data_IF_495006115682
#
_entry.id   IF_495006115682
#
_cell.length_a   1.000
_cell.length_b   1.000
_cell.length_c   1.000
_cell.angle_alpha   90.00
_cell.angle_beta   90.00
_cell.angle_gamma   90.00
#
_symmetry.space_group_name_H-M   'P 1'
#
loop_
_entity.id
_entity.type
_entity.pdbx_description
1 polymer ?
#
# COMPACT_ATOMS: atom_id res chain seq x y z
N UNK A 1 -79.76 23.72 -6.61
CA UNK A 1 -80.41 25.20 -5.35
C UNK A 1 -79.05 25.08 -4.39
N UNK A 2 -78.88 26.88 -3.95
CA UNK A 2 -77.89 27.12 -3.43
C UNK A 2 -76.16 26.40 -3.56
N UNK A 3 -75.45 27.53 -3.69
CA UNK A 3 -74.02 27.79 -4.06
C UNK A 3 -73.24 28.32 -2.62
N UNK A 4 -71.74 28.29 -3.03
CA UNK A 4 -71.18 29.38 -1.87
C UNK A 4 -69.59 29.10 -2.59
N UNK A 5 -69.46 29.90 -3.17
CA UNK A 5 -68.09 30.65 -3.41
C UNK A 5 -66.53 30.47 -2.82
N UNK A 6 -65.96 30.96 -3.10
CA UNK A 6 -65.03 32.23 -3.93
C UNK A 6 -63.57 31.72 -4.52
N UNK A 7 -63.03 31.95 -5.61
CA UNK A 7 -61.48 31.93 -5.23
C UNK A 7 -60.80 32.94 -5.57
N UNK A 8 -59.67 33.12 -5.81
CA UNK A 8 -58.92 34.19 -5.42
C UNK A 8 -57.15 34.03 -6.34
N UNK A 9 -56.65 34.65 -7.49
CA UNK A 9 -55.45 35.18 -7.71
C UNK A 9 -54.18 34.68 -8.16
N UNK A 10 -54.05 34.71 -9.27
CA UNK A 10 -52.48 34.44 -9.89
C UNK A 10 -51.48 35.43 -9.57
N UNK A 11 -50.99 34.54 -10.50
CA UNK A 11 -49.41 35.96 -11.11
C UNK A 11 -48.64 35.16 -12.07
N UNK A 12 -48.40 35.77 -12.80
CA UNK A 12 -47.45 35.57 -14.33
C UNK A 12 -46.11 35.74 -13.63
N UNK A 13 -45.04 35.38 -13.93
CA UNK A 13 -43.55 36.31 -14.21
C UNK A 13 -42.89 35.73 -15.44
N UNK A 14 -42.45 37.06 -15.75
CA UNK A 14 -41.61 37.08 -16.98
C UNK A 14 -40.19 36.50 -17.33
N UNK A 15 -39.92 36.17 -18.70
CA UNK A 15 -38.82 34.94 -19.11
C UNK A 15 -37.90 35.93 -19.47
N UNK A 16 -36.82 36.35 -19.10
CA UNK A 16 -35.82 36.91 -19.21
C UNK A 16 -34.50 36.76 -18.26
N UNK A 17 -33.86 35.96 -17.83
CA UNK A 17 -32.52 36.05 -16.80
C UNK A 17 -31.95 34.58 -16.92
N UNK A 18 -30.30 34.99 -16.94
CA UNK A 18 -29.31 33.83 -17.06
C UNK A 18 -29.02 32.85 -16.27
N UNK A 19 -28.48 31.91 -16.67
CA UNK A 19 -28.15 30.32 -16.46
C UNK A 19 -27.30 29.85 -15.33
N UNK A 20 -27.43 29.22 -14.14
CA UNK A 20 -26.94 29.18 -13.50
C UNK A 20 -27.20 27.85 -11.72
N UNK A 21 -28.10 26.93 -12.27
CA UNK A 21 -28.03 25.47 -11.08
C UNK A 21 -28.34 24.39 -11.65
N UNK A 22 -28.08 23.02 -12.29
CA UNK A 22 -28.18 22.40 -12.82
C UNK A 22 -29.38 21.46 -11.96
N UNK A 23 -30.55 21.32 -12.59
CA UNK A 23 -31.25 19.84 -11.85
C UNK A 23 -32.38 20.10 -12.55
N UNK A 24 -32.42 19.42 -13.59
CA UNK A 24 -33.42 18.88 -14.34
C UNK A 24 -32.86 18.11 -15.56
N UNK A 25 -32.52 16.65 -15.59
CA UNK A 25 -32.10 16.00 -16.67
C UNK A 25 -32.79 15.11 -17.09
N UNK A 26 -33.54 14.76 -18.00
CA UNK A 26 -34.96 14.55 -18.95
C UNK A 26 -36.14 14.61 -17.95
N UNK A 27 -37.12 15.04 -19.38
CA UNK A 27 -38.57 14.89 -18.80
C UNK A 27 -39.40 13.83 -19.59
N UNK A 28 -40.03 13.39 -18.90
CA UNK A 28 -41.81 12.26 -19.77
C UNK A 28 -42.12 13.04 -18.79
N UNK A 29 -43.04 13.49 -19.44
CA UNK A 29 -44.93 13.77 -18.56
C UNK A 29 -45.22 15.46 -17.42
N UNK A 30 -43.96 15.92 -17.73
CA UNK A 30 -44.64 17.73 -17.18
C UNK A 30 -44.73 17.46 -15.58
N UNK A 31 -44.16 17.18 -14.71
CA UNK A 31 -44.40 17.89 -13.67
C UNK A 31 -42.82 17.44 -12.34
N UNK A 32 -42.78 18.05 -12.06
CA UNK A 32 -41.64 18.18 -10.96
C UNK A 32 -42.48 18.20 -9.58
N UNK A 33 -42.41 16.85 -9.29
CA UNK A 33 -42.91 16.80 -7.75
C UNK A 33 -41.61 16.77 -6.43
N UNK A 34 -41.90 18.21 -6.09
CA UNK A 34 -41.01 18.35 -4.20
C UNK A 34 -41.50 16.83 -3.33
N UNK A 35 -40.00 16.56 -3.39
CA UNK A 35 -39.85 15.38 -1.86
C UNK A 35 -40.13 16.40 -0.93
N UNK A 36 -41.06 16.18 0.04
CA UNK A 36 -40.96 16.04 1.15
C UNK A 36 -40.27 15.46 2.24
N UNK A 37 -39.68 16.46 3.11
CA UNK A 37 -38.40 14.92 3.82
C UNK A 37 -39.17 14.89 4.99
N UNK A 38 -39.33 13.22 5.49
CA UNK A 38 -39.70 12.91 6.39
C UNK A 38 -38.51 12.24 6.92
N UNK A 39 -38.12 12.21 8.19
CA UNK A 39 -36.76 11.38 8.70
C UNK A 39 -37.01 10.15 9.38
N UNK A 40 -36.76 9.48 8.41
CA UNK A 40 -36.57 7.76 9.34
C UNK A 40 -35.54 7.03 8.95
N UNK A 41 -34.34 6.86 9.65
CA UNK A 41 -33.57 5.37 9.59
C UNK A 41 -32.39 4.61 7.95
N UNK A 42 -31.43 4.32 8.61
CA UNK A 42 -30.71 3.79 7.97
C UNK A 42 -31.36 2.92 6.66
N UNK A 43 -30.18 2.71 5.38
CA UNK A 43 -29.89 1.55 5.45
C UNK A 43 -29.10 1.72 3.64
N UNK A 44 -27.96 1.61 3.67
CA UNK A 44 -27.02 0.65 2.07
C UNK A 44 -27.30 1.30 1.09
N UNK A 45 -26.20 1.96 0.33
CA UNK A 45 -25.52 1.96 -0.84
C UNK A 45 -25.30 0.60 -1.40
N UNK A 46 -25.64 0.08 -2.33
CA UNK A 46 -25.02 -1.25 -3.11
C UNK A 46 -24.00 -0.78 -3.45
N UNK A 47 -23.05 -1.49 -3.11
CA UNK A 47 -21.62 -2.25 -4.32
C UNK A 47 -21.67 -3.81 -4.40
N UNK A 48 -21.10 -3.63 -6.03
CA UNK A 48 -21.11 -5.37 -6.63
C UNK A 48 -20.50 -6.64 -5.33
N UNK A 49 -21.46 -7.56 -5.86
CA UNK A 49 -21.47 -9.17 -5.20
C UNK A 49 -20.42 -9.35 -5.70
N UNK A 50 -19.47 -9.47 -4.75
CA UNK A 50 -17.90 -10.11 -4.98
C UNK A 50 -18.60 -11.73 -4.55
N UNK A 51 -18.39 -13.45 -5.19
CA UNK A 51 -19.49 -14.05 -5.00
C UNK A 51 -18.87 -14.74 -3.38
N UNK A 52 -19.51 -14.46 -2.38
CA UNK A 52 -19.13 -14.77 -0.84
C UNK A 52 -19.06 -16.26 -0.64
N UNK A 53 -17.36 -17.05 -0.33
CA UNK A 53 -17.93 -17.79 0.22
C UNK A 53 -18.17 -18.29 1.56
N UNK A 54 -19.39 -18.78 1.72
CA UNK A 54 -20.52 -19.28 3.15
C UNK A 54 -19.33 -20.11 4.18
N UNK A 55 -19.33 -19.83 5.37
CA UNK A 55 -18.55 -20.22 6.27
C UNK A 55 -19.23 -19.30 7.36
N UNK A 56 -19.62 -18.50 8.00
CA UNK A 56 -20.44 -17.92 9.04
C UNK A 56 -19.55 -15.92 9.57
N UNK A 57 -20.34 -14.95 8.69
CA UNK A 57 -19.97 -13.79 9.25
C UNK A 57 -21.50 -13.35 9.70
N UNK A 58 -20.88 -12.69 11.00
CA UNK A 58 -22.75 -12.68 12.12
C UNK A 58 -23.65 -11.95 11.55
N UNK A 59 -24.81 -12.50 11.22
CA UNK A 59 -25.79 -11.90 11.07
C UNK A 59 -26.94 -12.12 10.51
N UNK A 60 -27.12 -13.55 9.63
CA UNK A 60 -28.01 -13.67 8.96
C UNK A 60 -28.95 -14.91 9.40
N UNK A 61 -29.96 -15.10 8.72
CA UNK A 61 -31.17 -16.08 9.48
C UNK A 61 -30.78 -17.37 8.59
N UNK A 62 -29.47 -18.26 8.26
CA UNK A 62 -29.57 -19.44 7.86
C UNK A 62 -28.18 -19.96 7.92
N UNK A 63 -27.51 -19.82 9.16
CA UNK A 63 -26.21 -20.74 9.71
C UNK A 63 -26.53 -21.80 8.76
N UNK A 64 -26.20 -22.70 7.54
CA UNK A 64 -26.19 -23.75 6.71
C UNK A 64 -25.74 -24.82 8.02
N UNK A 65 -26.54 -25.29 8.87
CA UNK A 65 -26.43 -26.19 9.92
C UNK A 65 -25.55 -26.30 11.03
N UNK A 66 -24.65 -25.22 11.35
CA UNK A 66 -24.08 -24.51 12.22
C UNK A 66 -24.62 -24.19 13.70
N UNK A 67 -24.07 -25.22 14.41
CA UNK A 67 -24.53 -25.37 15.93
C UNK A 67 -24.33 -23.81 16.45
N UNK A 68 -25.19 -23.50 17.35
CA UNK A 68 -25.50 -22.26 18.01
C UNK A 68 -23.81 -21.85 19.31
N UNK A 69 -23.65 -20.72 18.41
CA UNK A 69 -22.13 -20.16 19.18
C UNK A 69 -21.24 -21.25 18.73
N UNK A 70 -21.26 -21.86 17.92
CA UNK A 70 -20.26 -22.88 17.14
C UNK A 70 -19.20 -22.19 16.22
N UNK A 71 -20.01 -20.61 15.38
CA UNK A 71 -18.95 -20.04 14.67
C UNK A 71 -18.06 -19.08 15.42
N UNK A 72 -16.84 -19.89 15.36
CA UNK A 72 -15.55 -19.40 16.25
C UNK A 72 -14.17 -19.50 16.66
N UNK A 73 -14.13 -20.03 14.79
CA UNK A 73 -12.49 -20.75 14.17
C UNK A 73 -12.51 -19.44 13.38
N UNK A 74 -11.37 -18.86 13.30
CA UNK A 74 -11.16 -17.88 12.84
C UNK A 74 -9.82 -18.19 11.55
N UNK A 75 -9.89 -18.18 10.50
CA UNK A 75 -8.69 -18.43 9.35
C UNK A 75 -8.78 -17.04 8.23
N UNK A 76 -7.60 -16.93 8.42
CA UNK A 76 -7.86 -15.50 7.82
C UNK A 76 -8.77 -14.10 8.62
N UNK A 77 -9.08 -13.72 7.67
CA UNK A 77 -10.11 -12.83 8.11
C UNK A 77 -11.54 -13.54 8.09
N UNK A 78 -11.98 -14.70 8.34
CA UNK A 78 -13.02 -15.02 8.09
C UNK A 78 -13.55 -16.11 9.04
N UNK A 79 -14.94 -16.74 9.87
CA UNK A 79 -14.73 -16.88 11.01
C UNK A 79 -15.86 -18.48 10.13
N UNK A 80 -15.77 -19.22 11.08
CA UNK A 80 -15.87 -20.86 10.44
C UNK A 80 -16.60 -21.42 11.58
N UNK A 81 -17.81 -22.52 11.20
CA UNK A 81 -18.29 -23.08 12.22
C UNK A 81 -17.46 -24.22 12.97
N UNK A 82 -17.00 -23.80 13.85
CA UNK A 82 -16.64 -24.87 15.21
C UNK A 82 -17.44 -26.05 14.98
N UNK A 83 -18.54 -26.30 14.80
CA UNK A 83 -19.22 -27.74 15.25
C UNK A 83 -20.34 -27.57 14.33
N UNK A 84 -20.94 -28.67 13.76
CA UNK A 84 -22.59 -28.91 13.20
C UNK A 84 -23.02 -29.28 14.46
N UNK A 85 -24.28 -29.21 13.51
CA UNK A 85 -25.60 -29.69 14.41
C UNK A 85 -25.34 -31.02 13.86
N UNK A 86 -26.11 -31.90 15.15
CA UNK A 86 -25.87 -33.65 14.87
C UNK A 86 -26.76 -34.35 13.59
N UNK A 87 -25.70 -35.09 12.61
CA UNK A 87 -25.90 -35.38 11.28
C UNK A 87 -25.31 -34.46 10.31
N UNK A 88 -24.63 -33.60 10.23
CA UNK A 88 -23.93 -33.02 9.58
C UNK A 88 -22.41 -32.44 10.14
N UNK A 89 -21.43 -32.57 9.37
CA UNK A 89 -19.98 -32.49 9.11
C UNK A 89 -19.72 -31.50 8.34
N UNK A 90 -18.35 -30.68 9.46
CA UNK A 90 -17.67 -29.56 8.36
C UNK A 90 -16.38 -29.82 7.67
N UNK A 91 -17.14 -29.31 6.23
CA UNK A 91 -16.25 -29.74 4.91
C UNK A 91 -16.07 -28.15 3.98
N UNK A 92 -14.68 -28.15 4.18
CA UNK A 92 -14.40 -26.56 3.46
C UNK A 92 -15.04 -25.38 3.81
N UNK A 93 -15.78 -25.55 5.50
CA UNK A 93 -16.15 -24.36 6.09
C UNK A 93 -17.65 -24.20 6.46
N UNK A 94 -18.18 -25.57 5.53
CA UNK A 94 -19.29 -25.29 5.16
C UNK A 94 -20.07 -26.66 6.30
N UNK A 95 -21.59 -26.67 6.96
CA UNK A 95 -21.63 -28.26 7.31
C UNK A 95 -22.44 -28.78 5.88
N UNK A 96 -22.00 -29.97 6.12
CA UNK A 96 -22.67 -31.14 4.41
C UNK A 96 -22.92 -32.63 5.71
N UNK A 97 -24.34 -32.89 4.99
CA UNK A 97 -24.55 -33.53 5.59
C UNK A 97 -24.35 -35.08 5.85
N UNK A 98 -24.25 -36.08 6.95
CA UNK A 98 -23.46 -37.33 6.93
C UNK A 98 -23.48 -37.73 5.69
N UNK A 99 -24.25 -38.07 4.78
CA UNK A 99 -24.56 -38.81 3.69
C UNK A 99 -23.69 -38.36 2.22
N UNK A 100 -23.61 -37.26 2.10
CA UNK A 100 -23.28 -36.07 1.46
C UNK A 100 -21.18 -35.97 1.42
N UNK A 101 -21.00 -36.13 2.73
CA UNK A 101 -19.84 -36.01 3.20
C UNK A 101 -18.91 -37.55 3.44
N UNK A 102 -19.43 -38.74 3.30
CA UNK A 102 -19.08 -39.80 3.32
C UNK A 102 -17.40 -39.93 2.78
N UNK A 103 -16.95 -39.35 1.97
CA UNK A 103 -15.88 -39.60 1.03
C UNK A 103 -14.59 -38.79 1.34
N UNK A 104 -15.26 -37.62 2.31
CA UNK A 104 -14.19 -36.75 2.54
C UNK A 104 -13.97 -36.74 3.87
N UNK A 105 -14.89 -37.94 5.03
CA UNK A 105 -14.83 -37.42 6.65
C UNK A 105 -15.30 -38.82 7.21
N UNK A 106 -14.91 -39.07 8.28
CA UNK A 106 -14.75 -40.31 8.57
C UNK A 106 -14.37 -39.70 10.22
N UNK A 107 -15.04 -41.02 11.06
CA UNK A 107 -14.95 -40.68 12.36
C UNK A 107 -13.18 -41.26 12.81
N UNK A 108 -12.31 -40.59 14.16
CA UNK A 108 -11.33 -40.94 14.16
C UNK A 108 -10.98 -42.30 14.10
N UNK A 109 -12.14 -43.21 14.69
CA UNK A 109 -12.11 -45.11 14.38
C UNK A 109 -12.08 -45.66 13.08
N UNK A 110 -12.12 -44.90 12.54
CA UNK A 110 -12.06 -45.11 11.05
C UNK A 110 -13.63 -45.56 10.94
N UNK A 111 -14.76 -45.24 11.58
CA UNK A 111 -15.82 -45.37 11.32
C UNK A 111 -16.80 -44.67 10.70
N UNK A 112 -17.99 -45.12 10.21
CA UNK A 112 -18.59 -43.97 9.39
C UNK A 112 -19.21 -43.14 10.08
N UNK A 113 -20.07 -41.87 9.13
CA UNK A 113 -20.78 -41.07 10.01
C UNK A 113 -21.89 -41.02 10.51
N UNK A 114 -22.72 -40.86 11.61
CA UNK A 114 -23.63 -41.07 11.84
C UNK A 114 -24.78 -40.02 12.48
N UNK A 115 -26.01 -40.18 12.86
CA UNK A 115 -26.92 -39.33 12.55
C UNK A 115 -25.91 -38.27 14.70
N UNK A 116 -25.58 -38.56 15.20
CA UNK A 116 -24.72 -37.79 16.17
C UNK A 116 -23.58 -37.48 15.57
N UNK A 117 -22.62 -37.50 14.61
CA UNK A 117 -21.75 -36.61 13.83
C UNK A 117 -22.25 -35.02 13.80
N UNK A 118 -21.25 -34.45 14.52
CA UNK A 118 -20.84 -32.93 14.19
C UNK A 118 -19.66 -32.57 13.89
N UNK A 119 -18.71 -33.12 13.78
CA UNK A 119 -17.22 -32.67 13.32
C UNK A 119 -16.77 -34.05 12.51
N UNK A 120 -15.92 -33.96 11.86
CA UNK A 120 -14.85 -34.98 10.98
C UNK A 120 -13.55 -35.65 12.15
N UNK A 121 -13.26 -36.67 12.49
CA UNK A 121 -12.25 -37.02 12.90
C UNK A 121 -11.37 -37.58 12.46
N UNK A 122 -11.24 -37.99 10.77
CA UNK A 122 -10.33 -37.53 9.84
C UNK A 122 -10.85 -37.38 8.19
N UNK A 123 -10.32 -36.88 7.67
CA UNK A 123 -10.19 -36.53 6.48
C UNK A 123 -9.41 -37.70 5.05
N UNK A 124 -10.77 -38.27 4.55
CA UNK A 124 -10.40 -39.58 3.53
C UNK A 124 -10.15 -39.38 2.14
N UNK A 125 -10.26 -37.76 1.69
CA UNK A 125 -9.75 -37.76 0.56
C UNK A 125 -8.80 -37.18 0.24
N UNK A 126 -7.94 -37.80 -0.93
CA UNK A 126 -6.86 -37.37 -1.43
C UNK A 126 -6.63 -35.70 -1.53
N UNK A 127 -6.26 -34.93 -1.33
CA UNK A 127 -6.13 -33.27 -1.53
C UNK A 127 -6.60 -32.91 -0.33
N UNK A 128 -7.60 -33.31 0.92
CA UNK A 128 -8.13 -33.31 1.72
C UNK A 128 -7.33 -33.43 3.14
N UNK A 129 -7.15 -32.43 4.23
CA UNK A 129 -6.83 -32.53 5.33
C UNK A 129 -7.33 -32.10 6.54
N UNK A 130 -7.02 -32.88 7.78
CA UNK A 130 -7.89 -31.95 9.03
C UNK A 130 -6.93 -30.83 9.71
N UNK A 131 -8.04 -30.28 9.89
CA UNK A 131 -7.50 -28.99 10.61
C UNK A 131 -8.77 -28.80 11.73
N UNK A 132 -8.60 -28.69 12.93
CA UNK A 132 -9.65 -28.26 13.94
C UNK A 132 -10.64 -29.34 13.78
N UNK A 133 -11.03 -30.12 13.73
CA UNK A 133 -11.76 -31.49 13.65
C UNK A 133 -12.82 -31.31 12.30
N UNK A 134 -12.19 -30.59 11.58
CA UNK A 134 -12.97 -30.17 9.88
C UNK A 134 -11.56 -30.90 8.71
N UNK A 135 -12.63 -30.81 7.79
CA UNK A 135 -11.90 -31.18 6.62
C UNK A 135 -11.98 -30.04 5.36
N UNK A 136 -11.05 -29.46 5.25
CA UNK A 136 -10.37 -28.34 4.17
C UNK A 136 -10.27 -29.27 2.38
N UNK A 137 -10.32 -29.04 1.20
CA UNK A 137 -9.34 -29.08 0.20
C UNK A 137 -8.39 -28.07 0.31
N UNK A 138 -7.15 -28.77 -0.16
CA UNK A 138 -6.04 -27.98 -0.32
C UNK A 138 -6.10 -26.77 -0.78
N UNK A 139 -6.28 -27.02 -2.24
CA UNK A 139 -6.33 -26.60 -3.08
C UNK A 139 -6.90 -25.17 -3.38
N UNK A 140 -8.24 -25.25 -2.15
CA UNK A 140 -9.42 -23.84 -2.23
C UNK A 140 -9.38 -23.65 -1.02
N UNK A 141 -9.85 -21.85 -0.58
CA UNK A 141 -9.69 -21.48 0.25
C UNK A 141 -10.79 -22.10 0.96
N UNK A 142 -10.98 -22.34 2.47
CA UNK A 142 -10.42 -22.02 3.32
C UNK A 142 -8.84 -22.42 3.38
N UNK A 143 -8.70 -23.99 2.88
CA UNK A 143 -7.80 -25.21 2.79
C UNK A 143 -6.70 -24.60 2.45
N UNK A 144 -6.27 -23.57 0.72
CA UNK A 144 -4.94 -23.38 0.34
C UNK A 144 -4.49 -22.34 1.42
N UNK A 145 -4.97 -21.69 2.38
CA UNK A 145 -4.43 -20.38 3.37
C UNK A 145 -4.01 -21.01 4.93
N UNK A 146 -4.06 -22.53 4.71
CA UNK A 146 -3.55 -23.34 5.81
C UNK A 146 -2.55 -24.51 5.37
N UNK A 147 -2.68 -24.88 4.05
CA UNK A 147 -1.66 -25.99 3.69
C UNK A 147 -1.16 -25.81 1.66
N UNK A 148 -0.02 -25.67 2.07
CA UNK A 148 0.66 -25.40 0.49
C UNK A 148 0.96 -27.16 -0.18
N UNK A 149 1.34 -27.80 0.61
CA UNK A 149 1.47 -29.15 -0.23
C UNK A 149 0.79 -30.28 0.60
N UNK A 150 -0.69 -30.52 -0.06
CA UNK A 150 -1.28 -31.70 0.33
C UNK A 150 -0.22 -32.82 0.31
N UNK A 151 -0.68 -33.71 1.63
CA UNK A 151 -0.38 -34.97 1.84
C UNK A 151 -0.77 -36.79 1.47
N UNK A 152 -0.90 -37.36 1.87
CA UNK A 152 -1.97 -38.71 2.22
C UNK A 152 -2.89 -38.07 2.54
N UNK A 153 -4.24 -39.13 2.64
CA UNK A 153 -5.24 -38.37 2.60
C UNK A 153 -5.47 -38.18 4.09
N UNK A 154 -5.96 -36.56 4.17
CA UNK A 154 -6.26 -36.52 5.79
C UNK A 154 -4.81 -35.38 6.19
N UNK A 155 -3.99 -35.59 5.40
CA UNK A 155 -2.71 -34.97 6.11
C UNK A 155 -2.42 -33.74 4.78
N UNK A 156 -1.91 -32.87 5.68
CA UNK A 156 -1.32 -31.67 5.12
C UNK A 156 0.54 -31.99 5.09
N UNK A 157 1.43 -32.22 3.97
CA UNK A 157 3.28 -32.08 4.21
C UNK A 157 3.56 -30.61 4.49
N UNK A 158 3.08 -29.73 4.19
CA UNK A 158 4.02 -28.56 4.30
C UNK A 158 2.88 -27.26 4.66
N UNK A 159 2.94 -26.49 5.62
CA UNK A 159 1.77 -25.73 6.11
C UNK A 159 1.99 -24.48 5.41
N UNK A 160 0.79 -23.19 5.31
CA UNK A 160 1.34 -22.09 5.24
C UNK A 160 1.88 -20.85 6.08
N UNK A 161 2.41 -20.02 5.58
CA UNK A 161 3.28 -18.83 6.79
C UNK A 161 2.25 -18.97 7.68
N UNK A 162 2.15 -18.75 9.00
CA UNK A 162 1.26 -18.26 10.30
C UNK A 162 1.11 -19.75 10.61
N UNK A 163 1.51 -20.68 9.73
CA UNK A 163 1.49 -22.22 11.10
C UNK A 163 2.31 -23.16 10.91
N UNK A 164 2.60 -23.81 11.37
CA UNK A 164 3.61 -25.03 11.45
C UNK A 164 3.15 -25.94 11.52
N UNK A 165 4.05 -27.17 10.79
CA UNK A 165 3.45 -28.47 10.59
C UNK A 165 3.61 -29.40 12.03
N UNK A 166 2.47 -30.10 12.25
CA UNK A 166 2.55 -30.73 13.72
C UNK A 166 3.74 -31.99 13.66
N UNK A 167 4.66 -32.37 14.47
CA UNK A 167 5.64 -33.18 14.56
C UNK A 167 4.90 -34.42 14.53
N UNK A 168 3.79 -34.94 14.74
CA UNK A 168 3.19 -36.23 14.83
C UNK A 168 2.64 -36.16 13.79
N UNK A 169 2.06 -35.23 13.20
CA UNK A 169 1.14 -35.83 11.48
C UNK A 169 0.95 -36.72 11.31
N UNK A 170 0.01 -36.81 12.21
CA UNK A 170 -1.15 -38.02 11.81
C UNK A 170 -2.50 -37.61 11.44
N UNK A 171 -3.70 -38.55 10.93
CA UNK A 171 -4.57 -38.62 10.09
C UNK A 171 -6.00 -37.97 10.77
N UNK A 172 -5.85 -38.10 12.25
CA UNK A 172 -6.77 -37.97 13.27
C UNK A 172 -6.33 -36.71 14.21
N UNK A 173 -5.55 -35.87 13.92
CA UNK A 173 -5.02 -34.52 14.55
C UNK A 173 -4.56 -33.80 13.27
N UNK A 174 -4.81 -32.09 14.05
CA UNK A 174 -4.40 -31.14 12.89
C UNK A 174 -3.10 -31.42 12.34
N UNK A 175 -2.58 -31.73 11.33
CA UNK A 175 -1.24 -31.10 10.81
C UNK A 175 -0.67 -30.14 10.61
N UNK A 176 -1.28 -28.96 10.65
CA UNK A 176 -0.78 -27.36 10.12
C UNK A 176 -1.53 -26.57 11.73
N UNK A 177 -0.37 -26.20 12.78
CA UNK A 177 -1.45 -25.62 13.86
C UNK A 177 -0.85 -23.75 13.71
N UNK A 178 -2.03 -23.38 14.25
CA UNK A 178 -1.36 -21.67 14.14
C UNK A 178 0.04 -21.06 15.10
N UNK A 179 0.30 -20.43 14.37
CA UNK A 179 1.59 -19.82 15.42
C UNK A 179 1.47 -19.29 16.45
N UNK A 180 0.08 -18.59 16.43
CA UNK A 180 -0.40 -17.91 17.73
C UNK A 180 -1.36 -18.98 18.67
N UNK A 181 -1.46 -20.38 18.15
CA UNK A 181 -2.48 -20.96 19.32
C UNK A 181 -1.94 -21.48 20.65
N UNK A 182 -2.48 -20.98 21.47
CA UNK A 182 -1.46 -21.33 22.87
C UNK A 182 -2.26 -22.66 23.13
N UNK A 183 -3.28 -23.08 22.55
CA UNK A 183 -3.93 -24.09 23.67
C UNK A 183 -3.72 -25.65 22.60
N UNK A 184 -2.78 -25.56 21.29
CA UNK A 184 -2.31 -26.72 20.47
C UNK A 184 -2.96 -27.64 20.25
N UNK A 185 -2.52 -28.75 20.18
CA UNK A 185 -3.17 -30.42 19.77
C UNK A 185 -2.40 -31.46 20.32
N UNK A 186 -2.82 -32.21 21.01
CA UNK A 186 -2.24 -33.23 22.02
C UNK A 186 -2.25 -34.36 21.04
N UNK A 187 -1.04 -35.20 20.99
CA UNK A 187 -0.79 -36.46 20.05
C UNK A 187 -0.41 -37.15 20.98
N UNK A 188 -0.59 -38.64 21.20
CA UNK A 188 0.19 -39.42 21.99
C UNK A 188 0.51 -39.30 23.83
N UNK A 189 -0.21 -38.08 24.07
CA UNK A 189 0.56 -37.38 25.26
C UNK A 189 1.57 -35.85 25.12
N UNK A 190 1.80 -35.68 23.85
CA UNK A 190 2.70 -34.21 24.02
C UNK A 190 1.41 -33.58 23.01
N UNK A 191 1.61 -32.22 23.98
CA UNK A 191 0.97 -30.90 23.43
C UNK A 191 1.73 -29.88 22.39
N UNK A 192 1.47 -30.43 20.95
CA UNK A 192 1.91 -29.46 20.25
C UNK A 192 1.35 -28.01 20.33
N UNK A 193 1.87 -27.31 20.56
CA UNK A 193 1.39 -25.51 20.05
C UNK A 193 2.20 -24.04 20.11
N UNK A 194 1.51 -23.12 19.72
CA UNK A 194 2.09 -21.98 19.40
C UNK A 194 2.27 -20.85 20.70
N UNK A 195 3.18 -19.69 20.27
CA UNK A 195 2.86 -18.81 21.47
C UNK A 195 2.34 -17.62 20.83
N UNK A 196 1.49 -17.23 22.22
CA UNK A 196 0.74 -16.01 21.89
C UNK A 196 1.28 -14.98 21.02
N UNK A 197 0.38 -14.18 20.14
CA UNK A 197 1.12 -12.88 19.11
C UNK A 197 1.83 -13.34 18.39
N UNK A 198 2.16 -14.39 18.22
CA UNK A 198 3.06 -14.94 17.09
C UNK A 198 2.68 -14.89 16.08
N UNK A 199 3.26 -14.49 14.79
CA UNK A 199 2.77 -14.58 13.62
C UNK A 199 3.52 -15.44 12.48
N UNK A 200 5.08 -16.09 13.07
CA UNK A 200 5.69 -16.72 12.35
C UNK A 200 6.67 -17.52 13.21
N UNK A 201 6.71 -19.12 13.46
CA UNK A 201 6.86 -19.79 13.95
C UNK A 201 7.68 -20.62 12.68
N UNK A 202 8.56 -21.87 14.65
CA UNK A 202 9.24 -23.13 13.61
C UNK A 202 8.82 -24.04 14.29
N UNK A 203 8.64 -24.96 14.19
CA UNK A 203 8.32 -26.03 14.37
C UNK A 203 8.81 -26.90 15.71
N UNK A 204 8.27 -27.24 16.98
CA UNK A 204 9.44 -28.07 17.82
C UNK A 204 9.56 -29.06 17.60
N UNK A 205 10.71 -30.18 18.12
CA UNK A 205 11.06 -31.23 17.69
C UNK A 205 10.06 -32.33 18.16
N UNK A 206 9.75 -33.54 18.00
CA UNK A 206 9.06 -34.21 18.14
C UNK A 206 9.57 -35.22 19.67
N UNK A 207 8.75 -35.27 20.61
CA UNK A 207 9.40 -36.05 21.94
C UNK A 207 10.29 -35.33 22.33
N UNK A 208 10.37 -34.43 22.20
CA UNK A 208 11.31 -33.24 23.05
C UNK A 208 10.76 -32.73 24.57
N UNK A 209 11.34 -31.99 25.07
CA UNK A 209 11.03 -31.17 26.48
C UNK A 209 10.08 -30.06 26.47
N UNK A 210 10.00 -30.21 24.90
CA UNK A 210 9.76 -28.50 24.51
C UNK A 210 8.59 -28.42 23.03
N UNK A 211 7.24 -28.44 23.52
CA UNK A 211 6.86 -28.77 22.68
C UNK A 211 5.67 -27.60 21.89
N UNK A 212 6.68 -26.42 22.10
CA UNK A 212 6.04 -25.22 21.90
C UNK A 212 6.94 -24.53 20.86
N UNK A 213 6.36 -23.91 19.54
CA UNK A 213 6.86 -23.76 18.73
C UNK A 213 8.31 -22.92 18.97
N UNK A 214 8.87 -22.12 18.14
CA UNK A 214 9.60 -20.59 18.19
C UNK A 214 9.09 -19.77 17.61
N UNK A 215 8.98 -18.71 18.58
CA UNK A 215 8.07 -17.70 17.73
C UNK A 215 9.39 -17.21 16.96
N UNK A 216 9.44 -16.63 15.39
CA UNK A 216 10.57 -15.69 14.83
C UNK A 216 10.16 -14.58 14.05
N UNK A 217 8.87 -14.23 14.26
CA UNK A 217 8.05 -12.96 14.15
C UNK A 217 7.18 -12.64 14.60
N UNK A 218 6.73 -11.24 15.42
CA UNK A 218 5.43 -11.65 16.10
C UNK A 218 4.31 -10.67 15.35
N UNK A 219 3.21 -10.70 15.81
CA UNK A 219 2.14 -9.97 14.96
C UNK A 219 2.45 -8.69 15.16
N UNK A 220 1.91 -7.68 14.15
CA UNK A 220 1.89 -6.66 14.01
C UNK A 220 1.45 -5.85 15.64
N UNK A 221 2.33 -4.70 15.87
CA UNK A 221 2.39 -4.15 17.48
C UNK A 221 2.99 -4.77 18.44
N UNK A 222 3.46 -6.17 17.72
CA UNK A 222 4.15 -6.61 19.05
C UNK A 222 5.43 -7.25 19.02
N UNK A 223 6.35 -7.38 19.83
CA UNK A 223 7.88 -7.62 19.50
C UNK A 223 8.28 -8.14 20.74
N UNK A 224 9.81 -8.56 20.69
CA UNK A 224 10.35 -9.36 22.14
C UNK A 224 10.29 -11.17 21.32
N UNK A 225 11.27 -11.70 22.15
CA UNK A 225 11.02 -13.29 22.22
C UNK A 225 9.80 -13.93 22.69
N UNK A 226 8.94 -13.40 22.85
CA UNK A 226 7.66 -14.06 23.49
C UNK A 226 6.16 -13.11 22.81
N UNK A 227 6.87 -12.26 22.19
CA UNK A 227 5.41 -11.44 22.01
C UNK A 227 4.70 -10.61 22.56
N UNK A 228 5.48 -10.70 23.66
CA UNK A 228 4.48 -9.88 25.04
C UNK A 228 4.50 -8.48 25.10
N UNK A 229 5.64 -7.71 24.33
CA UNK A 229 5.92 -6.03 24.31
C UNK A 229 5.22 -5.78 23.45
N UNK A 230 4.06 -4.50 23.54
CA UNK A 230 3.68 -3.65 22.49
C UNK A 230 4.72 -2.13 22.01
N UNK A 231 4.67 -2.18 20.88
CA UNK A 231 5.36 -1.70 20.39
C UNK A 231 4.86 -0.09 20.18
N UNK A 232 5.90 1.28 19.89
CA UNK A 232 4.81 2.48 19.93
C UNK A 232 3.35 2.23 19.37
N UNK A 233 2.55 3.40 19.46
CA UNK A 233 1.41 3.41 18.84
C UNK A 233 1.52 3.85 17.71
N UNK A 234 2.60 4.72 16.94
CA UNK A 234 2.81 5.03 16.04
C UNK A 234 3.47 3.52 15.08
N UNK A 235 3.89 2.98 15.41
CA UNK A 235 4.64 1.87 14.55
C UNK A 235 3.63 0.87 14.54
N UNK A 236 3.56 0.25 13.32
CA UNK A 236 2.89 -1.11 12.90
C UNK A 236 3.94 -2.45 12.95
N UNK A 237 5.12 -2.20 13.23
CA UNK A 237 6.28 -3.22 14.10
C UNK A 237 7.03 -2.78 14.31
N UNK A 238 7.59 -3.19 15.11
CA UNK A 238 9.16 -3.00 15.85
C UNK A 238 9.78 -3.54 16.40
N UNK A 239 11.28 -3.63 16.68
CA UNK A 239 12.18 -4.29 17.70
C UNK A 239 12.64 -3.94 18.96
N UNK A 240 11.76 -3.15 19.31
CA UNK A 240 12.34 -2.37 20.70
C UNK A 240 11.44 -1.22 21.35
N UNK A 241 11.92 -0.41 22.36
CA UNK A 241 10.92 0.18 23.26
C UNK A 241 10.89 1.90 22.50
N UNK A 242 10.00 2.88 22.19
CA UNK A 242 10.14 4.10 21.53
C UNK A 242 9.59 3.93 20.23
N UNK A 243 9.21 5.33 19.49
CA UNK A 243 8.86 5.74 18.46
C UNK A 243 10.35 5.53 17.30
N UNK A 244 11.76 5.56 17.82
CA UNK A 244 12.84 5.16 16.44
C UNK A 244 13.07 3.62 16.30
N UNK A 245 12.00 2.62 17.20
CA UNK A 245 12.52 1.36 16.77
C UNK A 245 11.46 0.60 16.05
N UNK A 246 10.77 1.51 15.36
CA UNK A 246 9.78 1.34 14.74
C UNK A 246 10.62 0.40 13.34
N UNK A 247 9.83 -0.50 12.31
CA UNK A 247 10.44 -1.29 11.07
C UNK A 247 9.50 -0.68 10.32
N UNK A 248 8.23 -0.48 10.39
CA UNK A 248 7.15 -0.06 9.44
C UNK A 248 6.20 0.60 10.49
N UNK A 249 5.58 1.26 9.34
CA UNK A 249 4.52 2.01 10.02
C UNK A 249 3.03 1.99 9.76
N UNK A 250 2.03 2.60 10.36
CA UNK A 250 0.51 2.85 10.20
C UNK A 250 0.00 3.90 10.34
N UNK A 251 -1.32 4.59 9.80
CA UNK A 251 -2.55 5.22 10.10
C UNK A 251 -2.16 6.30 11.27
N UNK A 252 -1.80 7.19 11.53
CA UNK A 252 -2.15 8.24 11.17
C UNK A 252 -0.74 8.71 10.15
N UNK A 253 0.39 8.08 10.72
CA UNK A 253 2.02 8.12 10.23
C UNK A 253 2.48 7.37 9.88
N UNK A 254 2.12 7.22 8.55
CA UNK A 254 2.48 5.75 7.44
C UNK A 254 3.77 5.90 6.77
N UNK A 255 4.28 7.17 6.71
CA UNK A 255 5.95 7.35 6.14
C UNK A 255 6.81 6.55 7.52
N UNK A 256 7.99 5.92 6.75
CA UNK A 256 9.05 5.20 7.66
C UNK A 256 10.48 6.62 7.07
N UNK A 257 10.60 7.03 8.30
CA UNK A 257 12.03 7.34 8.62
C UNK A 257 13.36 6.60 9.04
N UNK A 258 13.96 6.30 8.26
CA UNK A 258 15.26 4.85 8.72
C UNK A 258 16.11 6.23 8.95
N UNK A 259 16.37 5.71 10.14
CA UNK A 259 18.02 6.06 11.27
C UNK A 259 19.01 5.74 10.61
N UNK A 260 20.09 5.60 11.54
CA UNK A 260 21.79 5.15 11.28
C UNK A 260 21.53 3.65 11.32
N UNK A 261 20.57 3.00 11.18
CA UNK A 261 20.99 1.50 11.49
C UNK A 261 18.87 0.96 10.74
N UNK A 262 18.40 -0.66 10.98
CA UNK A 262 17.32 -1.14 10.34
C UNK A 262 16.23 -0.26 11.02
N UNK A 263 15.91 0.47 11.87
CA UNK A 263 14.80 0.83 12.73
C UNK A 263 14.82 2.23 12.09
N UNK A 264 14.09 3.34 12.65
CA UNK A 264 13.46 4.70 12.38
C UNK A 264 12.19 4.87 12.86
N UNK A 265 11.69 6.42 12.65
CA UNK A 265 10.51 6.51 12.99
C UNK A 265 9.35 7.19 11.89
N UNK A 266 8.15 6.70 12.19
CA UNK A 266 7.09 7.01 11.98
C UNK A 266 6.56 8.36 11.72
N UNK A 267 6.64 8.79 10.77
CA UNK A 267 6.19 10.43 10.58
C UNK A 267 4.92 10.44 9.60
N UNK A 268 4.73 11.83 9.45
CA UNK A 268 3.15 12.04 8.65
C UNK A 268 4.03 12.44 7.07
N UNK A 269 3.24 12.49 6.40
CA UNK A 269 4.04 12.99 4.30
C UNK A 269 4.82 14.16 5.11
N UNK A 270 4.04 15.22 5.57
CA UNK A 270 4.43 16.46 5.34
C UNK A 270 5.92 16.53 6.03
N UNK A 271 6.01 15.83 7.01
CA UNK A 271 7.59 15.75 7.87
C UNK A 271 8.50 15.46 7.44
N UNK A 272 8.48 14.89 6.32
CA UNK A 272 9.41 14.22 5.18
C UNK A 272 9.44 15.21 4.10
N UNK A 273 10.51 16.37 4.88
CA UNK A 273 10.75 18.12 4.61
C UNK A 273 12.07 17.65 5.23
N UNK A 274 13.13 18.90 4.51
CA UNK A 274 14.51 19.08 4.50
C UNK A 274 15.12 18.86 3.65
N UNK A 275 16.22 17.34 4.50
CA UNK A 275 16.54 16.69 3.42
C UNK A 275 16.12 15.46 3.02
N UNK A 276 15.19 14.92 3.73
CA UNK A 276 14.18 13.84 2.96
C UNK A 276 12.81 14.66 2.30
N UNK A 277 12.26 13.20 1.41
CA UNK A 277 10.70 13.56 0.95
C UNK A 277 10.13 12.46 0.90
N UNK A 278 8.82 12.45 0.70
CA UNK A 278 8.22 11.46 0.92
C UNK A 278 7.71 10.43 -0.64
N UNK A 279 8.11 9.14 -0.50
CA UNK A 279 8.36 8.45 -1.53
C UNK A 279 7.49 7.15 -1.33
N UNK A 280 7.62 6.28 -2.33
CA UNK A 280 7.56 5.03 -2.36
C UNK A 280 8.62 3.83 -2.69
N UNK A 281 9.02 2.97 -1.61
CA UNK A 281 10.02 2.15 -2.16
C UNK A 281 9.71 0.96 -3.37
N UNK A 282 10.75 0.17 -3.84
CA UNK A 282 10.31 -0.45 -4.61
C UNK A 282 9.23 -1.56 -4.24
N UNK A 283 9.48 -2.00 -2.68
CA UNK A 283 8.30 -2.94 -2.28
C UNK A 283 6.82 -1.81 -1.94
N UNK A 284 6.34 -0.74 -2.57
CA UNK A 284 5.82 0.05 -2.57
C UNK A 284 5.03 0.44 -0.93
N UNK A 285 6.23 0.45 0.05
CA UNK A 285 6.20 0.88 1.30
C UNK A 285 6.54 2.67 1.12
N UNK A 286 5.67 3.06 2.04
CA UNK A 286 5.87 4.56 2.31
C UNK A 286 6.79 4.72 2.89
N UNK A 287 8.12 5.76 2.19
CA UNK A 287 9.46 5.74 3.23
C UNK A 287 9.22 7.53 3.15
N UNK A 288 10.47 8.10 3.82
CA UNK A 288 10.89 9.30 4.09
C UNK A 288 12.53 8.54 3.56
N UNK A 289 12.71 9.40 2.45
CA UNK A 289 14.04 9.06 2.27
C UNK A 289 14.73 10.31 1.91
N UNK A 290 16.18 9.98 1.73
CA UNK A 290 17.51 11.16 1.65
C UNK A 290 17.06 11.81 0.35
N UNK A 291 17.39 13.21 0.40
CA UNK A 291 17.37 13.99 -0.83
C UNK A 291 18.27 13.50 -2.30
N UNK A 292 19.21 12.56 -1.52
CA UNK A 292 20.55 12.28 -2.58
C UNK A 292 19.85 10.65 -2.87
N UNK A 293 18.95 10.01 -2.45
CA UNK A 293 18.79 8.53 -2.82
C UNK A 293 18.49 8.65 -4.05
N UNK A 294 19.20 8.39 -5.00
CA UNK A 294 18.50 8.25 -6.44
C UNK A 294 17.68 6.89 -6.71
N UNK A 295 18.33 5.85 -5.55
CA UNK A 295 17.29 4.47 -5.82
C UNK A 295 15.63 4.93 -5.45
N UNK A 296 15.38 5.60 -4.92
CA UNK A 296 14.16 6.36 -4.15
C UNK A 296 13.50 7.08 -5.15
N UNK A 297 14.34 7.87 -6.25
CA UNK A 297 13.79 9.23 -6.43
C UNK A 297 14.40 10.74 -6.28
N UNK A 298 15.52 11.04 -5.69
CA UNK A 298 16.22 11.60 -5.19
C UNK A 298 17.59 11.84 -6.31
N UNK A 299 18.09 13.13 -5.90
CA UNK A 299 18.70 13.88 -7.27
C UNK A 299 19.92 13.95 -6.40
N UNK A 300 20.87 13.12 -7.37
CA UNK A 300 22.45 13.00 -6.96
C UNK A 300 23.07 14.20 -6.05
N UNK A 301 23.87 14.32 -5.23
CA UNK A 301 24.50 15.29 -4.60
C UNK A 301 23.71 16.17 -4.14
N UNK A 302 22.28 15.86 -4.10
CA UNK A 302 21.01 17.07 -3.33
C UNK A 302 21.14 16.83 -1.85
N UNK A 303 21.30 17.75 -1.13
CA UNK A 303 21.75 17.98 0.52
C UNK A 303 20.00 18.35 0.76
N UNK A 304 18.97 19.26 0.33
CA UNK A 304 17.77 19.38 0.22
C UNK A 304 17.40 19.53 -0.76
N UNK A 305 15.66 18.95 -0.84
CA UNK A 305 14.83 19.36 -1.63
C UNK A 305 13.38 19.44 -1.10
N UNK A 306 12.58 19.74 -2.15
CA UNK A 306 11.08 19.58 -1.77
C UNK A 306 10.51 18.73 -3.04
N UNK A 307 9.38 18.46 -2.75
CA UNK A 307 8.41 17.11 -3.57
C UNK A 307 6.95 18.34 -3.47
N UNK A 308 6.62 18.19 -5.06
CA UNK A 308 5.47 18.69 -5.63
C UNK A 308 5.22 17.57 -6.47
N UNK A 309 3.77 17.00 -6.55
CA UNK A 309 3.57 16.43 -7.09
C UNK A 309 4.33 15.01 -7.57
N UNK A 310 4.59 14.36 -8.45
CA UNK A 310 5.83 13.93 -8.64
C UNK A 310 7.36 14.23 -9.08
N UNK A 311 7.35 15.66 -8.71
CA UNK A 311 8.95 15.96 -9.71
C UNK A 311 9.18 16.37 -7.67
N UNK A 312 10.55 16.32 -7.77
CA UNK A 312 11.56 16.57 -6.93
C UNK A 312 12.57 17.78 -7.07
N UNK A 313 12.15 18.67 -6.43
CA UNK A 313 13.44 19.95 -6.98
C UNK A 313 14.61 20.36 -5.89
N UNK A 314 15.64 20.09 -6.08
CA UNK A 314 16.93 20.21 -5.65
C UNK A 314 17.28 22.11 -5.14
N UNK A 315 17.33 21.95 -3.77
CA UNK A 315 17.71 23.48 -3.20
C UNK A 315 18.93 24.29 -2.80
N UNK A 316 19.86 22.85 -2.26
CA UNK A 316 20.95 22.93 -1.73
C UNK A 316 21.13 21.65 -2.12
N UNK A 317 22.50 21.78 -2.87
CA UNK A 317 23.75 20.48 -3.42
C UNK A 317 24.65 20.49 -2.00
N UNK A 318 25.29 19.42 -1.99
CA UNK A 318 26.12 18.63 -1.31
C UNK A 318 27.15 18.27 -2.56
N UNK A 319 28.59 18.45 -2.52
CA UNK A 319 29.28 19.68 -1.27
C UNK A 319 29.04 20.76 -1.81
N UNK A 320 29.22 21.60 -0.74
CA UNK A 320 29.00 23.65 -1.31
C UNK A 320 29.51 24.11 -2.17
N UNK A 321 30.31 23.04 -3.00
CA UNK A 321 31.11 23.46 -4.26
C UNK A 321 29.82 23.28 -5.67
N UNK A 322 28.86 22.69 -5.25
CA UNK A 322 28.15 22.21 -6.25
C UNK A 322 26.67 23.18 -5.98
N UNK A 323 25.93 23.47 -7.24
CA UNK A 323 24.89 24.52 -7.40
C UNK A 323 23.80 23.47 -7.96
N UNK A 324 22.70 23.98 -7.54
CA UNK A 324 21.34 23.35 -8.53
C UNK A 324 21.12 24.09 -9.88
N UNK A 325 20.39 23.45 -10.81
CA UNK A 325 20.46 24.12 -12.08
C UNK A 325 18.91 24.94 -11.60
N UNK A 326 19.08 25.84 -12.48
CA UNK A 326 17.45 26.58 -12.30
C UNK A 326 16.02 25.82 -12.00
N UNK A 327 16.12 23.98 -12.56
CA UNK A 327 14.77 23.82 -12.65
C UNK A 327 14.91 23.06 -11.30
N UNK A 328 16.07 22.82 -10.17
CA UNK A 328 16.38 22.15 -9.42
C UNK A 328 16.07 20.63 -9.42
N UNK A 329 16.99 20.14 -10.95
CA UNK A 329 16.65 19.00 -10.74
C UNK A 329 17.76 18.05 -11.08
N UNK A 330 19.27 18.85 -11.09
CA UNK A 330 20.57 18.66 -11.25
C UNK A 330 21.46 19.28 -9.82
N UNK A 331 22.64 18.85 -10.18
CA UNK A 331 23.27 19.78 -9.18
C UNK A 331 24.79 19.94 -9.45
N UNK A 332 25.38 20.50 -10.12
CA UNK A 332 26.54 21.00 -10.75
C UNK A 332 27.92 21.37 -10.34
N UNK A 333 28.84 21.08 -10.29
CA UNK A 333 30.17 21.78 -9.85
C UNK A 333 30.20 23.08 -10.65
N UNK A 334 30.10 23.82 -9.20
CA UNK A 334 29.47 25.96 -9.80
C UNK A 334 30.27 26.39 -8.57
N UNK A 335 31.68 27.00 -9.08
CA UNK A 335 32.20 27.60 -7.92
C UNK A 335 32.32 29.32 -8.36
N UNK A 336 32.11 29.62 -9.65
CA UNK A 336 31.94 30.98 -9.89
C UNK A 336 31.27 31.85 -8.85
N UNK A 337 32.23 32.62 -8.25
CA UNK A 337 31.85 34.27 -7.16
C UNK A 337 30.60 34.48 -8.52
N UNK A 338 29.19 34.56 -7.15
CA UNK A 338 27.82 34.77 -7.43
C UNK A 338 27.54 34.21 -8.41
N UNK A 339 27.61 32.93 -9.22
CA UNK A 339 26.56 32.51 -9.07
C UNK A 339 25.64 31.70 -8.48
N UNK A 340 24.75 31.44 -8.79
CA UNK A 340 23.40 30.82 -7.58
C UNK A 340 22.86 29.77 -8.62
N UNK A 341 23.22 29.35 -9.54
CA UNK A 341 22.77 28.02 -10.26
C UNK A 341 23.71 28.12 -11.91
N UNK A 342 23.75 26.89 -11.85
CA UNK A 342 24.39 26.39 -12.74
C UNK A 342 23.88 25.07 -14.14
N UNK A 343 24.12 25.14 -15.17
CA UNK A 343 23.34 24.28 -16.19
C UNK A 343 24.14 23.09 -16.17
N UNK A 344 25.67 23.33 -16.42
CA UNK A 344 26.57 22.37 -16.12
C UNK A 344 27.74 22.64 -15.63
N UNK A 345 28.45 21.70 -15.57
CA UNK A 345 30.02 22.21 -14.33
C UNK A 345 30.80 22.70 -15.39
N UNK A 346 31.03 24.17 -13.89
CA UNK A 346 31.55 25.52 -15.25
C UNK A 346 30.68 26.55 -15.83
N UNK A 347 29.12 26.13 -15.62
CA UNK A 347 28.54 26.89 -16.61
C UNK A 347 27.15 27.42 -15.82
N UNK A 348 27.58 28.66 -15.63
CA UNK A 348 26.21 29.39 -15.09
C UNK A 348 25.23 29.94 -15.47
N UNK A 349 23.90 29.73 -14.96
CA UNK A 349 22.56 30.15 -15.88
C UNK A 349 21.82 30.49 -15.01
N UNK A 350 22.10 31.68 -14.01
CA UNK A 350 21.87 32.67 -13.08
C UNK A 350 22.80 33.00 -12.02
N UNK A 351 22.54 34.71 -11.77
CA UNK A 351 23.39 34.97 -10.95
C UNK A 351 22.65 35.14 -9.28
N UNK A 352 23.88 35.68 -8.15
CA UNK A 352 22.93 35.32 -7.05
C UNK A 352 22.04 36.96 -6.57
N UNK A 353 22.51 37.76 -7.37
CA UNK A 353 22.85 39.33 -7.26
C UNK A 353 22.31 40.10 -9.34
N UNK A 354 22.55 41.31 -8.97
CA UNK A 354 21.65 41.75 -9.98
C UNK A 354 22.51 41.64 -11.39
N UNK A 355 23.89 40.98 -11.23
CA UNK A 355 24.74 41.02 -12.33
C UNK A 355 23.96 39.69 -13.09
N UNK A 356 24.86 39.99 -14.30
CA UNK A 356 24.44 38.93 -15.69
C UNK A 356 25.42 37.98 -15.90
N UNK A 357 24.67 36.93 -16.59
CA UNK A 357 25.48 35.72 -16.92
C UNK A 357 25.99 36.18 -18.18
N UNK A 358 27.43 36.07 -18.27
CA UNK A 358 28.71 36.41 -19.05
C UNK A 358 27.55 35.82 -20.53
N UNK A 359 28.48 35.57 -21.67
CA UNK A 359 27.77 35.32 -22.75
C UNK A 359 28.23 33.73 -22.78
N UNK A 360 29.39 32.92 -22.29
CA UNK A 360 29.47 31.63 -22.06
C UNK A 360 29.50 31.16 -20.99
N UNK A 361 28.49 31.63 -19.80
CA UNK A 361 27.93 31.17 -19.11
C UNK A 361 29.52 31.13 -17.38
N UNK A 362 30.42 31.70 -18.27
CA UNK A 362 31.88 31.14 -17.39
C UNK A 362 32.05 32.26 -16.19
N UNK A 363 31.04 33.36 -15.82
CA UNK A 363 30.82 34.36 -15.01
C UNK A 363 29.99 34.87 -14.86
N UNK A 364 29.74 35.60 -14.19
CA UNK A 364 28.72 36.64 -13.41
C UNK A 364 29.26 37.78 -13.36
N UNK A 365 28.64 38.87 -14.38
CA UNK A 365 29.57 40.57 -14.69
C UNK A 365 28.24 41.21 -14.58
N UNK A 366 28.65 42.73 -14.26
CA UNK A 366 28.20 43.37 -13.72
C UNK A 366 27.16 44.31 -15.26
N UNK A 367 28.03 44.12 -16.08
CA UNK A 367 27.66 44.75 -17.16
C UNK A 367 27.71 43.90 -18.60
N UNK A 368 27.08 43.87 -19.92
CA UNK A 368 27.51 43.12 -20.66
C UNK A 368 28.85 43.42 -21.22
N UNK A 369 29.67 42.50 -21.72
CA UNK A 369 31.01 42.70 -22.69
C UNK A 369 30.20 43.81 -24.07
N UNK A 370 31.41 44.20 -24.72
CA UNK A 370 31.00 44.67 -26.23
C UNK A 370 30.26 43.11 -27.19
N UNK A 371 29.35 44.04 -28.20
CA UNK A 371 29.17 43.11 -28.92
C UNK A 371 27.82 42.14 -28.64
N UNK A 372 27.32 42.34 -27.02
CA UNK A 372 26.50 41.81 -26.25
C UNK A 372 25.68 43.02 -25.89
N UNK A 373 24.49 41.93 -25.62
CA UNK A 373 23.37 42.54 -24.98
C UNK A 373 22.36 41.58 -23.42
N UNK A 374 21.68 42.74 -22.80
CA UNK A 374 21.24 41.84 -21.70
C UNK A 374 19.86 41.52 -22.43
N UNK A 375 19.77 40.33 -21.81
CA UNK A 375 17.99 39.69 -22.28
C UNK A 375 18.22 38.46 -21.21
N UNK A 376 17.25 38.87 -20.35
CA UNK A 376 16.60 38.13 -19.01
C UNK A 376 17.49 37.66 -18.15
N UNK A 377 18.57 38.83 -18.02
CA UNK A 377 19.67 38.82 -16.96
C UNK A 377 20.86 37.79 -17.70
N UNK A 378 20.99 37.88 -18.41
CA UNK A 378 21.93 36.91 -19.12
C UNK A 378 22.35 37.96 -20.48
N UNK A 379 23.48 38.20 -20.81
CA UNK A 379 24.05 38.27 -22.00
C UNK A 379 24.57 37.89 -23.11
N UNK A 380 23.90 38.19 -24.36
CA UNK A 380 23.83 37.58 -25.32
C UNK A 380 24.62 38.25 -26.64
N UNK A 381 25.66 37.77 -27.44
CA UNK A 381 25.98 38.14 -28.64
C UNK A 381 25.06 38.61 -29.60
N UNK A 382 25.54 39.97 -29.98
CA UNK A 382 24.97 40.67 -31.08
C UNK A 382 25.27 39.56 -32.45
N UNK A 383 24.42 39.75 -33.16
CA UNK A 383 24.53 39.07 -34.46
C UNK A 383 25.87 39.45 -34.99
N UNK A 384 26.71 38.02 -35.64
CA UNK A 384 27.94 38.00 -36.07
C UNK A 384 28.52 37.81 -35.37
N UNK A 385 28.49 37.69 -33.54
CA UNK A 385 29.58 37.27 -32.99
C UNK A 385 29.00 35.96 -32.21
N UNK A 386 29.77 34.76 -31.92
CA UNK A 386 29.28 33.90 -31.09
C UNK A 386 30.03 34.32 -29.53
N UNK A 387 29.60 33.23 -28.45
CA UNK A 387 30.60 33.31 -27.17
C UNK A 387 31.24 32.67 -27.54
N UNK A 388 32.52 33.16 -26.33
CA UNK A 388 33.70 32.76 -25.97
C UNK A 388 34.06 32.87 -24.79
N UNK A 389 33.93 32.32 -24.08
CA UNK A 389 34.12 32.77 -22.44
C UNK A 389 33.21 33.98 -22.13
N UNK A 390 34.15 34.74 -21.17
CA UNK A 390 33.20 35.56 -20.83
C UNK A 390 32.70 36.50 -21.87
N UNK A 391 33.12 36.65 -23.26
CA UNK A 391 32.83 37.41 -24.33
C UNK A 391 32.10 37.15 -25.47
N UNK A 392 31.69 37.76 -26.69
CA UNK A 392 31.68 38.29 -27.70
C UNK A 392 32.84 37.55 -28.85
N UNK A 393 33.22 36.78 -29.97
CA UNK A 393 34.42 36.92 -30.99
C UNK A 393 33.24 36.59 -32.06
N UNK A 394 33.34 37.22 -33.53
CA UNK A 394 33.67 37.33 -34.90
C UNK A 394 33.17 35.72 -35.05
N UNK A 395 32.05 35.56 -35.29
CA UNK A 395 31.85 34.16 -36.12
C UNK A 395 32.53 34.02 -37.45
N UNK A 396 33.74 33.17 -37.60
CA UNK A 396 34.15 32.72 -38.19
C UNK A 396 33.67 32.35 -39.79
N UNK A 397 32.13 32.26 -39.80
CA UNK A 397 31.85 32.01 -40.80
C UNK A 397 31.47 33.21 -41.89
N UNK A 398 32.82 32.92 -42.65
CA UNK A 398 33.06 34.02 -44.25
C UNK A 398 32.09 33.10 -45.06
N UNK A 399 30.93 34.10 -45.16
CA UNK A 399 30.53 34.27 -46.45
C UNK A 399 30.87 35.11 -47.22
N UNK A 400 31.91 35.06 -47.80
CA UNK A 400 31.66 35.76 -49.36
C UNK A 400 31.19 34.97 -50.65
N UNK A 401 30.32 36.33 -50.47
CA UNK A 401 29.64 36.26 -52.50
C UNK A 401 29.55 37.53 -52.34
N UNK A 402 30.75 38.15 -53.48
CA UNK A 402 30.54 39.10 -53.67
C UNK A 402 30.14 38.68 -55.43
N UNK A 403 29.12 39.29 -56.20
CA UNK A 403 29.18 39.78 -57.10
C UNK A 403 28.17 38.97 -58.11
N UNK A 404 27.65 39.34 -59.12
CA UNK A 404 27.47 39.51 -60.16
C UNK A 404 26.41 41.02 -60.93
N UNK A 405 26.36 42.19 -61.14
CA UNK A 405 25.57 42.90 -62.31
C UNK A 405 26.12 42.38 -63.61
N UNK A 406 25.24 41.61 -64.70
CA UNK A 406 24.95 41.76 -65.68
C UNK A 406 24.44 42.61 -66.43
N UNK A 407 23.73 43.53 -67.24
CA UNK A 407 23.27 44.27 -67.92
C UNK A 407 23.94 43.27 -69.01
N UNK A 408 23.32 43.59 -70.24
CA UNK A 408 23.15 43.36 -71.94
C UNK A 408 22.30 43.67 -72.65
N UNK A 409 22.01 44.71 -73.49
CA UNK A 409 21.86 45.51 -74.50
C UNK A 409 20.31 45.63 -74.37
#
# INVERSE_FOLDING_TARGET
VLCGALPARGGCYDAHAAPGSGVCREAQGGACVMYKEEMTDRTKKSMRARETPAGCTVGGTDTDNCAASACNVQIGDSLYCSQCNAGFVPINGKCVGKDTATSQCQKADSQALDENSTTCGKCTQTGYFLHKGRCYAQATAPGSTICTTAGAAGLCQDCQAGYFKNPANVETSDSCIACGDTTGVTVSGATYKGVLNCAVCTAPQAGGSGEVATCTACVDGKYGDTCATDCNSSCKSCTGVGTAACTSCKDPSPYFKKGDGETGECVAEADCNGNYFPTTDTSQKKICTLCNDAANGGIADCKTCSKSGTAITCSVCTPNTKKPNKAGSKCFDCQMAGCSHCSADGVCEACDNTNKVSPGGSSCVPNCPENSSEQSSTCICSSGFAPSGDGCVASSSANLSIGTIVEYL
#
